data_IF_458610758645
#
_entry.id   IF_458610758645
#
_cell.length_a   1.000
_cell.length_b   1.000
_cell.length_c   1.000
_cell.angle_alpha   90.00
_cell.angle_beta   90.00
_cell.angle_gamma   90.00
#
_symmetry.space_group_name_H-M   'P 1'
#
loop_
_entity.id
_entity.type
_entity.pdbx_description
1 polymer ?
#
# COMPACT_ATOMS: atom_id res chain seq x y z
N UNK A 1 -45.45 65.86 25.29
CA UNK A 1 -46.52 64.34 25.37
C UNK A 1 -46.19 64.20 23.57
N UNK A 2 -44.89 63.94 23.24
CA UNK A 2 -45.14 62.78 21.98
C UNK A 2 -43.63 61.90 21.72
N UNK A 3 -44.37 60.57 22.32
CA UNK A 3 -44.00 59.31 22.61
C UNK A 3 -43.94 58.99 20.70
N UNK A 4 -43.21 57.73 20.13
CA UNK A 4 -42.91 56.96 19.95
C UNK A 4 -41.56 56.51 19.57
N UNK A 5 -40.96 55.44 20.01
CA UNK A 5 -39.68 54.92 20.06
C UNK A 5 -40.28 53.74 18.97
N UNK A 6 -38.58 53.39 18.59
CA UNK A 6 -38.45 51.83 18.31
C UNK A 6 -38.79 51.63 16.58
N UNK A 7 -37.88 51.82 15.99
CA UNK A 7 -37.52 50.63 14.82
C UNK A 7 -36.24 50.33 14.49
N UNK A 8 -35.47 49.52 15.14
CA UNK A 8 -35.08 48.50 14.81
C UNK A 8 -33.74 48.40 13.51
N UNK A 9 -32.62 48.01 14.08
CA UNK A 9 -31.58 47.98 13.59
C UNK A 9 -31.71 46.39 13.58
N UNK A 10 -30.81 45.59 12.28
CA UNK A 10 -30.77 44.11 12.05
C UNK A 10 -31.25 43.87 10.72
N UNK A 11 -30.78 44.11 9.88
CA UNK A 11 -31.05 43.46 8.39
C UNK A 11 -29.74 42.62 7.98
N UNK A 12 -28.92 41.71 8.96
CA UNK A 12 -28.66 40.17 7.95
C UNK A 12 -27.74 40.11 6.96
N UNK A 13 -26.34 40.54 7.60
CA UNK A 13 -25.31 39.72 7.17
C UNK A 13 -25.71 38.20 7.87
N UNK A 14 -26.29 37.08 6.81
CA UNK A 14 -25.52 35.88 6.68
C UNK A 14 -25.21 35.39 5.77
N UNK A 15 -24.26 35.49 5.00
CA UNK A 15 -23.96 34.86 3.39
C UNK A 15 -22.63 34.37 3.76
N UNK A 16 -21.63 34.07 4.77
CA UNK A 16 -21.03 33.28 5.67
C UNK A 16 -20.78 32.09 6.27
N UNK A 17 -22.09 31.42 6.00
CA UNK A 17 -22.21 29.86 6.38
C UNK A 17 -22.12 28.89 5.81
N UNK A 18 -21.47 29.03 3.99
CA UNK A 18 -21.25 28.32 3.25
C UNK A 18 -19.70 27.85 2.72
N UNK A 19 -18.82 28.13 3.58
CA UNK A 19 -17.65 27.23 4.09
C UNK A 19 -17.18 26.34 4.56
N UNK A 20 -17.04 25.80 4.42
CA UNK A 20 -16.46 24.03 5.42
C UNK A 20 -17.33 22.81 5.19
N UNK A 21 -18.22 22.72 4.67
CA UNK A 21 -18.00 20.95 3.75
C UNK A 21 -16.86 20.73 2.91
N UNK A 22 -15.73 20.99 3.06
CA UNK A 22 -14.85 20.24 2.23
C UNK A 22 -14.90 18.95 2.82
N UNK A 23 -14.92 17.74 1.89
CA UNK A 23 -14.87 16.37 2.35
C UNK A 23 -13.57 16.25 3.01
N UNK A 24 -13.64 15.31 4.57
CA UNK A 24 -12.31 15.02 5.01
C UNK A 24 -10.75 14.98 3.67
N UNK A 25 -10.08 15.56 3.69
CA UNK A 25 -9.00 15.34 2.51
C UNK A 25 -8.43 14.04 3.11
N UNK A 26 -8.78 12.90 2.01
CA UNK A 26 -8.23 11.46 2.37
C UNK A 26 -6.96 11.82 2.36
N UNK A 27 -5.90 11.61 3.61
CA UNK A 27 -4.66 12.04 3.83
C UNK A 27 -4.26 10.99 3.41
N UNK A 28 -3.08 10.85 2.79
CA UNK A 28 -2.62 9.61 2.29
C UNK A 28 -2.09 8.72 2.76
N UNK A 29 -2.31 7.51 2.98
CA UNK A 29 -2.28 6.51 3.92
C UNK A 29 -0.71 6.50 3.55
N UNK A 30 0.22 5.78 5.05
CA UNK A 30 1.54 5.57 4.95
C UNK A 30 2.01 4.55 4.10
N UNK A 31 2.88 4.84 3.11
CA UNK A 31 3.47 3.41 2.53
C UNK A 31 4.64 2.71 3.19
N UNK A 32 4.47 1.83 3.08
CA UNK A 32 5.27 0.61 3.48
C UNK A 32 6.10 -0.52 3.29
N UNK A 33 7.41 -0.65 3.48
CA UNK A 33 8.27 -1.92 3.13
C UNK A 33 7.72 -3.41 3.21
N UNK A 34 8.14 -3.90 2.09
CA UNK A 34 7.22 -5.36 1.82
C UNK A 34 8.45 -6.68 1.99
N UNK A 35 8.03 -7.72 2.73
CA UNK A 35 8.83 -8.60 2.51
C UNK A 35 7.79 -10.05 1.91
N UNK A 36 9.23 -10.35 1.15
CA UNK A 36 8.17 -11.67 0.24
C UNK A 36 9.25 -13.08 0.53
N UNK A 37 8.35 -14.35 1.24
CA UNK A 37 8.71 -15.06 1.44
C UNK A 37 8.14 -16.42 0.41
N UNK A 38 8.52 -17.47 -0.40
CA UNK A 38 8.16 -18.46 -1.08
C UNK A 38 8.65 -19.52 -0.24
N UNK A 39 7.61 -21.01 0.00
CA UNK A 39 7.33 -22.27 -0.04
C UNK A 39 7.24 -23.04 -1.30
N UNK A 40 7.82 -24.33 -1.23
CA UNK A 40 7.61 -24.94 -2.44
C UNK A 40 6.20 -25.55 -2.71
N UNK A 41 5.65 -25.59 -3.39
CA UNK A 41 4.52 -26.28 -3.86
C UNK A 41 4.17 -27.70 -4.18
N UNK A 42 3.12 -28.46 -4.27
CA UNK A 42 3.06 -29.85 -4.34
C UNK A 42 4.18 -30.20 -5.76
N UNK A 43 3.65 -29.22 -6.86
CA UNK A 43 4.58 -29.26 -8.34
C UNK A 43 5.73 -28.77 -7.97
N UNK A 44 6.90 -29.52 -8.56
CA UNK A 44 8.01 -29.19 -8.80
C UNK A 44 8.49 -27.98 -9.06
N UNK A 45 9.63 -27.04 -8.92
CA UNK A 45 9.82 -25.61 -9.10
C UNK A 45 8.67 -24.88 -9.45
N UNK A 46 7.43 -24.72 -8.37
CA UNK A 46 6.50 -23.69 -8.48
C UNK A 46 6.49 -23.64 -6.76
N UNK A 47 5.84 -22.51 -6.61
CA UNK A 47 5.86 -22.15 -5.14
C UNK A 47 4.83 -21.15 -4.64
N UNK A 48 4.11 -21.31 -3.42
CA UNK A 48 3.00 -20.35 -2.90
C UNK A 48 4.49 -19.02 -2.08
N UNK A 49 3.81 -18.12 -2.83
CA UNK A 49 4.74 -16.44 -2.39
C UNK A 49 3.68 -16.16 -1.22
N UNK A 50 4.13 -15.57 -0.01
CA UNK A 50 3.48 -14.59 0.68
C UNK A 50 4.38 -13.29 0.56
N UNK A 51 4.07 -12.44 0.27
CA UNK A 51 4.07 -11.10 0.83
C UNK A 51 3.19 -10.58 1.52
N UNK A 52 4.05 -9.96 2.54
CA UNK A 52 3.36 -9.02 3.80
C UNK A 52 4.20 -7.52 4.12
N UNK A 53 3.49 -6.66 4.59
CA UNK A 53 3.74 -5.37 4.84
C UNK A 53 4.84 -5.44 6.42
N UNK A 54 5.84 -5.06 6.31
CA UNK A 54 6.92 -4.95 7.27
C UNK A 54 7.04 -3.71 7.97
N UNK A 55 8.01 -2.81 7.79
CA UNK A 55 8.08 -1.14 8.68
C UNK A 55 7.97 -0.14 7.22
N UNK A 56 8.07 0.83 7.69
CA UNK A 56 7.95 2.25 6.95
C UNK A 56 9.58 2.29 6.49
N UNK A 57 9.78 3.40 5.78
CA UNK A 57 10.87 3.52 5.08
C UNK A 57 12.08 4.45 6.08
N UNK A 58 11.58 4.60 7.30
CA UNK A 58 12.22 4.93 8.48
C UNK A 58 12.24 4.26 8.80
N UNK A 59 12.28 2.85 9.10
CA UNK A 59 12.06 1.75 9.84
C UNK A 59 11.50 1.64 11.01
N UNK A 60 10.30 2.03 11.02
CA UNK A 60 9.21 1.90 12.21
C UNK A 60 8.48 0.94 11.49
N UNK A 61 7.76 0.21 12.79
CA UNK A 61 6.80 -0.56 12.13
C UNK A 61 5.60 -0.03 11.71
N UNK A 62 5.25 -1.11 10.17
CA UNK A 62 3.95 -0.81 9.38
C UNK A 62 2.62 -0.19 10.00
N UNK A 63 2.04 0.86 10.49
CA UNK A 63 1.31 1.23 10.77
C UNK A 63 -0.12 0.60 10.47
N UNK A 64 -1.30 0.43 11.04
CA UNK A 64 -2.28 -0.44 11.01
C UNK A 64 -3.29 0.17 9.68
N UNK A 65 -3.33 1.45 9.58
CA UNK A 65 -4.06 2.24 8.02
C UNK A 65 -3.02 2.06 7.46
N UNK A 66 -1.60 2.15 7.14
CA UNK A 66 -0.58 1.74 6.13
C UNK A 66 -0.72 0.62 4.60
N UNK A 67 -0.25 1.06 4.00
CA UNK A 67 -0.31 -0.07 3.02
C UNK A 67 1.07 -0.21 2.54
N UNK A 68 1.48 -1.24 1.31
CA UNK A 68 1.78 -1.71 -0.08
C UNK A 68 1.17 -1.56 -1.29
N UNK A 69 1.89 -0.91 -2.29
CA UNK A 69 1.85 -1.22 -3.38
C UNK A 69 2.34 -2.02 -4.20
N UNK A 70 2.68 -3.22 -4.32
CA UNK A 70 3.22 -4.36 -5.11
C UNK A 70 3.11 -4.69 -6.75
N UNK A 71 4.05 -5.45 -6.88
CA UNK A 71 3.73 -6.10 -8.33
C UNK A 71 4.48 -7.32 -8.38
N UNK A 72 4.14 -8.19 -8.76
CA UNK A 72 4.68 -9.20 -9.81
C UNK A 72 5.50 -9.08 -10.53
N UNK A 73 6.44 -9.77 -10.52
CA UNK A 73 7.26 -10.00 -12.19
C UNK A 73 8.02 -11.09 -12.58
N UNK A 74 7.83 -11.77 -13.53
CA UNK A 74 8.46 -12.96 -14.05
C UNK A 74 8.36 -12.92 -15.80
N UNK A 75 9.31 -12.18 -16.39
CA UNK A 75 9.10 -12.12 -17.90
C UNK A 75 8.21 -11.25 -18.17
N UNK A 76 6.75 -10.77 -18.10
CA UNK A 76 5.55 -10.18 -17.54
C UNK A 76 5.40 -9.53 -16.31
N UNK A 77 4.77 -8.25 -16.46
CA UNK A 77 4.11 -7.77 -15.56
C UNK A 77 2.81 -8.09 -15.09
N UNK A 78 2.66 -7.77 -13.49
CA UNK A 78 1.46 -7.98 -13.42
C UNK A 78 0.45 -6.96 -13.03
N UNK A 79 -0.72 -6.93 -12.39
CA UNK A 79 -1.12 -5.70 -11.89
C UNK A 79 -0.76 -5.02 -10.87
N UNK A 80 -0.73 -3.94 -10.24
CA UNK A 80 -0.28 -3.59 -9.12
C UNK A 80 -1.61 -4.10 -8.15
N UNK A 81 -1.37 -4.55 -6.52
CA UNK A 81 -1.81 -4.84 -5.84
C UNK A 81 -1.67 -4.11 -4.22
N UNK A 82 -2.46 -3.56 -3.44
CA UNK A 82 -2.30 -3.13 -2.27
C UNK A 82 -2.03 -4.54 -1.29
N UNK A 83 -1.50 -4.31 -0.13
CA UNK A 83 -1.06 -5.29 0.75
C UNK A 83 -1.40 -4.56 1.98
N UNK A 84 -1.82 -4.44 3.00
CA UNK A 84 -2.33 -3.55 4.20
C UNK A 84 -1.59 -4.42 5.17
N UNK A 85 -1.23 -4.06 6.64
CA UNK A 85 -0.91 -4.84 7.79
C UNK A 85 -1.86 -5.83 8.11
N UNK A 86 -1.11 -7.10 9.24
CA UNK A 86 -1.97 -7.93 9.13
C UNK A 86 -2.84 -8.94 8.07
N UNK A 87 -2.73 -8.19 6.67
CA UNK A 87 -3.24 -9.68 5.46
C UNK A 87 -2.28 -9.87 4.35
N UNK A 88 -2.02 -11.04 4.43
CA UNK A 88 -0.78 -10.99 3.26
C UNK A 88 -1.64 -11.42 2.37
N UNK A 89 -0.70 -10.82 1.56
CA UNK A 89 -0.77 -11.53 0.15
C UNK A 89 -0.50 -12.54 -0.87
N UNK A 90 -1.49 -13.49 -0.99
CA UNK A 90 -0.78 -15.10 -1.31
C UNK A 90 -0.99 -15.32 -2.34
N UNK A 91 0.13 -16.12 -3.06
CA UNK A 91 -0.03 -16.63 -4.86
C UNK A 91 0.47 -17.76 -4.97
N UNK A 92 0.10 -18.89 -5.33
CA UNK A 92 0.62 -20.28 -5.59
C UNK A 92 0.93 -20.33 -7.17
N UNK A 93 1.84 -21.43 -7.40
CA UNK A 93 1.57 -21.94 -8.94
C UNK A 93 2.86 -20.84 -9.45
N UNK A 94 3.76 -20.26 -8.12
CA UNK A 94 4.76 -18.74 -9.03
C UNK A 94 5.92 -19.89 -8.92
N UNK A 95 6.68 -19.91 -10.81
CA UNK A 95 7.73 -20.30 -10.69
C UNK A 95 8.95 -19.66 -10.01
N UNK A 96 10.27 -20.15 -9.47
CA UNK A 96 11.15 -19.72 -8.97
C UNK A 96 11.97 -18.37 -9.33
N UNK A 97 11.81 -17.53 -10.41
CA UNK A 97 12.28 -16.69 -11.48
C UNK A 97 11.57 -15.14 -10.87
N UNK A 98 11.00 -15.44 -10.18
CA UNK A 98 9.74 -14.36 -9.70
C UNK A 98 10.77 -12.82 -8.78
N UNK A 99 9.79 -12.44 -9.02
CA UNK A 99 10.73 -10.30 -8.08
C UNK A 99 9.44 -10.01 -7.51
N UNK A 100 9.49 -9.43 -6.43
CA UNK A 100 7.98 -8.59 -5.99
C UNK A 100 8.77 -6.60 -6.10
N UNK A 101 7.93 -5.88 -7.31
CA UNK A 101 8.30 -4.88 -7.17
C UNK A 101 7.38 -3.89 -6.00
N UNK A 102 7.56 -2.83 -5.43
CA UNK A 102 6.58 -2.14 -4.49
C UNK A 102 7.32 -0.55 -4.37
N UNK A 103 6.17 0.25 -4.28
CA UNK A 103 6.17 1.18 -3.81
C UNK A 103 6.24 2.70 -2.83
N UNK A 104 7.01 3.15 -2.76
CA UNK A 104 7.24 3.89 -1.25
C UNK A 104 7.11 5.69 -1.66
N UNK A 105 6.98 5.68 -0.26
CA UNK A 105 6.33 7.22 0.35
C UNK A 105 7.08 8.51 -1.36
N UNK A 106 8.40 7.88 -1.60
CA UNK A 106 9.28 8.52 -2.61
C UNK A 106 8.92 8.76 -4.19
N UNK A 107 7.97 7.63 -3.91
CA UNK A 107 7.27 7.27 -5.66
C UNK A 107 8.46 6.21 -6.16
N UNK A 108 9.76 6.60 -5.52
CA UNK A 108 10.62 5.54 -6.17
C UNK A 108 9.76 3.73 -5.94
N UNK A 109 10.16 3.00 -7.11
CA UNK A 109 10.10 1.88 -7.44
C UNK A 109 11.16 0.68 -6.66
N UNK A 110 11.08 -0.14 -5.67
CA UNK A 110 12.08 -1.06 -4.81
C UNK A 110 11.91 -2.24 -5.43
N UNK A 111 13.01 -2.91 -5.52
CA UNK A 111 13.05 -4.27 -5.82
C UNK A 111 13.10 -5.16 -4.53
N UNK A 112 12.17 -6.54 -4.14
CA UNK A 112 12.51 -7.78 -3.41
C UNK A 112 12.76 -8.47 -4.01
N UNK A 113 13.37 -9.72 -4.10
CA UNK A 113 13.76 -10.78 -4.20
C UNK A 113 13.39 -12.01 -3.01
N UNK A 114 12.57 -12.37 -3.91
CA UNK A 114 11.58 -13.69 -2.59
C UNK A 114 12.65 -14.42 -2.36
N UNK A 115 12.45 -14.80 -0.80
CA UNK A 115 13.15 -15.02 -0.38
C UNK A 115 12.80 -16.53 -0.56
N UNK A 116 13.52 -17.85 -0.25
CA UNK A 116 13.12 -19.52 -0.71
C UNK A 116 12.66 -19.78 -1.44
N UNK A 117 12.80 -19.06 -3.33
CA UNK A 117 12.86 -19.03 -4.24
C UNK A 117 14.39 -19.47 -4.92
N UNK A 118 14.28 -21.00 -4.99
CA UNK A 118 15.58 -21.68 -5.89
C UNK A 118 15.58 -21.90 -6.74
N UNK A 119 16.26 -21.52 -7.84
CA UNK A 119 16.59 -22.27 -9.40
C UNK A 119 16.50 -23.71 -8.88
N UNK A 120 15.70 -24.27 -9.70
CA UNK A 120 15.98 -25.73 -10.00
C UNK A 120 16.84 -26.03 -10.96
N UNK A 121 17.76 -25.45 -11.48
CA UNK A 121 19.07 -25.40 -12.76
C UNK A 121 19.98 -25.24 -12.03
N UNK A 122 19.99 -25.22 -10.27
CA UNK A 122 21.02 -25.14 -9.70
C UNK A 122 21.16 -26.21 -9.08
N UNK A 123 21.32 -27.84 -9.11
CA UNK A 123 21.23 -28.75 -8.99
C UNK A 123 22.13 -29.46 -9.64
N UNK A 124 22.65 -28.88 -10.44
CA UNK A 124 24.37 -29.51 -11.22
C UNK A 124 25.13 -28.91 -10.78
N UNK A 125 26.25 -29.02 -10.10
CA UNK A 125 27.23 -27.90 -9.36
C UNK A 125 27.78 -27.67 -10.46
N UNK A 126 28.56 -26.25 -10.42
CA UNK A 126 29.73 -25.85 -11.32
C UNK A 126 29.74 -24.44 -11.44
N UNK A 127 30.52 -23.83 -11.86
CA UNK A 127 32.18 -24.68 -11.17
C UNK A 127 32.50 -24.17 -9.94
#
# INVERSE_FOLDING_TARGET
MKRLFLALMFAALPVLALAQLSPPALQPFPLCRVEAIAVPDETPGLYTVTVQTTTTLQGQPCPADGYALIRLESGRQYPLSAVVPGVPFVRSGIPWYWRVMWRALSGKVYRVLIRGMVSPFSLDGGP
#
